data_IF_023404494249
#
_entry.id   IF_023404494249
#
_cell.length_a   1.000
_cell.length_b   1.000
_cell.length_c   1.000
_cell.angle_alpha   90.00
_cell.angle_beta   90.00
_cell.angle_gamma   90.00
#
_symmetry.space_group_name_H-M   'P 1'
#
loop_
_entity.id
_entity.type
_entity.pdbx_description
1 polymer ?
#
# COMPACT_ATOMS: atom_id res chain seq x y z
N UNK A 1 3.96 33.27 -15.73
CA UNK A 1 3.19 33.17 -14.22
C UNK A 1 4.05 32.13 -13.65
N UNK A 2 4.09 30.98 -13.53
CA UNK A 2 4.25 30.16 -12.55
C UNK A 2 5.85 30.24 -12.32
N UNK A 3 6.71 30.50 -12.73
CA UNK A 3 8.46 30.83 -12.51
C UNK A 3 7.97 32.07 -11.84
N UNK A 4 7.31 32.92 -12.00
CA UNK A 4 7.48 34.33 -10.68
C UNK A 4 6.81 33.87 -9.04
N UNK A 5 5.53 32.95 -9.28
CA UNK A 5 5.32 32.44 -8.19
C UNK A 5 5.47 31.61 -7.87
N UNK A 6 6.79 31.10 -8.23
CA UNK A 6 8.00 30.11 -7.28
C UNK A 6 7.25 29.06 -6.89
N UNK A 7 6.23 28.40 -8.36
CA UNK A 7 5.27 26.76 -7.92
C UNK A 7 6.35 25.90 -7.78
N UNK A 8 7.53 26.25 -8.83
CA UNK A 8 7.98 24.50 -8.65
C UNK A 8 8.98 24.37 -6.90
N UNK A 9 9.68 26.07 -6.46
CA UNK A 9 10.48 25.73 -5.04
C UNK A 9 9.16 25.56 -4.33
N UNK A 10 8.16 25.80 -4.23
CA UNK A 10 7.01 25.49 -3.08
C UNK A 10 6.45 24.17 -3.27
N UNK A 11 6.48 23.47 -4.23
CA UNK A 11 6.15 21.98 -4.46
C UNK A 11 6.55 21.25 -4.17
N UNK A 12 8.16 21.28 -3.84
CA UNK A 12 9.06 20.32 -3.84
C UNK A 12 9.13 20.23 -2.41
N UNK A 13 8.70 21.03 -1.75
CA UNK A 13 9.26 21.33 -0.05
C UNK A 13 7.74 20.83 0.81
N UNK A 14 8.08 20.19 1.89
CA UNK A 14 6.61 19.86 2.51
C UNK A 14 6.42 21.04 3.57
N UNK A 15 4.88 21.55 3.67
CA UNK A 15 4.65 22.72 3.91
C UNK A 15 5.06 22.06 5.67
N UNK A 16 4.85 21.11 6.40
CA UNK A 16 5.22 20.85 7.73
C UNK A 16 6.02 19.34 7.63
N UNK A 17 6.65 18.98 8.51
CA UNK A 17 7.54 17.79 8.93
C UNK A 17 6.68 17.57 10.29
N UNK A 18 6.31 16.41 11.28
CA UNK A 18 5.92 16.15 12.14
C UNK A 18 7.37 14.86 12.43
N UNK A 19 7.81 14.67 13.68
CA UNK A 19 9.30 13.50 13.80
C UNK A 19 8.74 13.85 15.64
N UNK A 20 8.62 12.34 16.05
CA UNK A 20 8.42 11.99 17.60
C UNK A 20 9.14 10.30 17.24
N UNK A 21 9.27 10.13 18.70
CA UNK A 21 9.75 8.99 19.56
C UNK A 21 8.26 8.63 19.68
N UNK A 22 8.72 7.12 19.39
CA UNK A 22 7.22 5.71 19.65
C UNK A 22 8.04 4.87 20.94
N UNK A 23 7.92 4.77 21.96
CA UNK A 23 8.89 4.30 23.14
C UNK A 23 7.12 2.94 23.23
N UNK A 24 7.46 2.00 23.12
CA UNK A 24 6.64 0.98 23.08
C UNK A 24 7.11 -0.38 24.48
N UNK A 25 6.72 -1.41 24.68
CA UNK A 25 6.71 -2.26 25.56
C UNK A 25 6.56 -3.96 24.67
N UNK A 26 7.74 -4.92 24.28
CA UNK A 26 7.20 -6.32 23.49
C UNK A 26 6.82 -7.21 24.80
N UNK A 27 6.19 -8.30 24.18
CA UNK A 27 6.06 -9.30 24.84
C UNK A 27 6.71 -10.14 26.41
N UNK A 28 8.24 -9.36 25.98
CA UNK A 28 9.17 -9.86 26.86
C UNK A 28 8.97 -8.59 28.61
N UNK A 29 8.32 -8.09 28.04
CA UNK A 29 8.87 -6.58 28.82
C UNK A 29 9.70 -5.43 28.56
N UNK A 30 10.68 -5.33 27.72
CA UNK A 30 11.47 -4.95 26.85
C UNK A 30 11.45 -3.93 26.31
N UNK A 31 11.57 -2.86 26.58
CA UNK A 31 11.31 -1.01 25.96
C UNK A 31 12.06 -0.82 24.68
N UNK A 32 11.36 -0.90 23.77
CA UNK A 32 11.75 -0.65 22.58
C UNK A 32 11.43 1.28 21.83
N UNK A 33 12.44 1.68 21.47
CA UNK A 33 12.16 3.18 20.95
C UNK A 33 12.41 3.18 19.12
N UNK A 34 10.99 3.19 18.73
CA UNK A 34 11.14 3.63 17.14
C UNK A 34 11.09 5.08 16.68
N UNK A 35 11.21 5.36 15.47
CA UNK A 35 10.75 7.14 15.13
C UNK A 35 9.67 6.86 14.35
N UNK A 36 9.21 8.26 14.48
CA UNK A 36 7.51 8.23 14.77
C UNK A 36 7.62 9.24 13.16
N UNK A 37 6.87 9.19 12.10
CA UNK A 37 6.90 10.57 10.82
C UNK A 37 5.35 10.82 10.41
N UNK A 38 5.30 12.14 10.46
CA UNK A 38 3.87 12.61 9.16
C UNK A 38 4.88 14.08 9.05
N UNK A 39 4.28 13.84 7.30
CA UNK A 39 4.70 14.52 6.50
C UNK A 39 3.92 15.30 5.92
N UNK A 40 3.47 16.70 6.15
CA UNK A 40 1.74 17.29 5.68
C UNK A 40 2.45 17.69 4.29
N UNK A 41 2.42 17.34 3.58
CA UNK A 41 3.34 17.88 2.44
C UNK A 41 2.93 19.03 1.36
N UNK A 42 1.44 18.91 1.06
CA UNK A 42 0.88 20.32 0.38
C UNK A 42 -0.54 20.24 0.77
N UNK A 43 -1.52 20.94 1.13
CA UNK A 43 -2.95 21.72 1.36
C UNK A 43 -3.07 22.37 0.38
N UNK A 44 -2.87 22.55 -0.46
CA UNK A 44 -3.38 23.37 -1.62
C UNK A 44 -4.75 23.21 -2.04
N UNK A 45 -5.34 22.05 -2.05
CA UNK A 45 -6.51 21.75 -3.06
C UNK A 45 -7.58 20.95 -1.58
N UNK A 46 -7.06 20.88 -0.54
CA UNK A 46 -7.62 19.98 0.53
C UNK A 46 -6.79 19.37 1.34
N UNK A 47 -7.48 18.66 2.46
CA UNK A 47 -6.81 18.05 3.84
C UNK A 47 -5.53 17.45 3.64
N UNK A 48 -4.71 17.43 4.04
CA UNK A 48 -3.59 16.20 3.78
C UNK A 48 -4.13 14.69 3.84
N UNK A 49 -3.66 13.92 3.13
CA UNK A 49 -4.23 12.46 2.61
C UNK A 49 -3.33 11.46 2.43
N UNK A 50 -3.06 10.76 2.66
CA UNK A 50 -1.82 9.74 2.54
C UNK A 50 -2.00 7.99 3.33
N UNK A 51 -0.98 7.64 3.26
CA UNK A 51 -0.82 6.38 4.24
C UNK A 51 -0.02 6.44 5.11
N UNK A 52 -0.06 5.81 6.02
CA UNK A 52 1.23 5.39 6.97
C UNK A 52 2.21 3.89 6.71
N UNK A 53 3.30 4.13 6.81
CA UNK A 53 3.96 2.95 6.55
C UNK A 53 4.33 2.01 7.44
N UNK A 54 4.62 1.33 8.23
CA UNK A 54 5.15 0.86 8.85
C UNK A 54 6.52 -0.42 8.24
N UNK A 55 7.50 -0.32 8.21
CA UNK A 55 8.92 -0.78 7.84
C UNK A 55 10.00 -0.21 7.92
N UNK A 56 11.06 -1.22 8.30
CA UNK A 56 12.93 -0.99 8.76
C UNK A 56 12.85 0.32 7.76
N UNK A 57 13.01 0.06 6.48
CA UNK A 57 13.32 0.92 5.47
C UNK A 57 12.74 2.52 5.67
N UNK A 58 11.96 2.68 6.45
CA UNK A 58 11.41 4.27 6.28
C UNK A 58 11.95 5.37 7.37
N UNK A 59 12.67 6.30 5.97
CA UNK A 59 12.86 7.39 7.34
C UNK A 59 12.65 8.74 6.23
N UNK A 60 13.06 9.92 6.95
CA UNK A 60 12.41 11.07 6.68
C UNK A 60 12.78 11.07 4.93
N UNK A 61 13.69 10.84 4.55
CA UNK A 61 13.78 11.56 2.90
C UNK A 61 12.56 10.29 2.18
N UNK A 62 12.53 9.01 2.25
CA UNK A 62 11.76 8.38 1.98
C UNK A 62 9.96 8.76 2.06
N UNK A 63 9.57 9.09 3.27
CA UNK A 63 8.59 10.04 3.56
C UNK A 63 8.49 11.52 2.68
N UNK A 64 9.27 11.82 2.81
CA UNK A 64 9.09 13.39 2.06
C UNK A 64 8.60 12.86 0.47
N UNK A 65 9.45 12.01 -0.08
CA UNK A 65 9.23 11.85 -1.62
C UNK A 65 7.86 11.13 -1.68
N UNK A 66 7.79 10.00 -1.27
CA UNK A 66 6.08 9.44 -1.09
C UNK A 66 5.17 10.89 -0.58
N UNK A 67 5.44 11.49 0.39
CA UNK A 67 4.42 12.34 0.27
C UNK A 67 4.36 13.27 -0.89
N UNK A 68 5.36 13.79 -1.49
CA UNK A 68 5.26 14.84 -2.49
C UNK A 68 4.71 13.94 -4.12
N UNK A 69 4.77 12.53 -4.31
CA UNK A 69 4.40 11.60 -5.09
C UNK A 69 2.68 11.59 -4.39
N UNK A 70 2.13 11.24 -3.43
CA UNK A 70 0.98 11.47 -2.99
C UNK A 70 0.16 12.57 -2.96
N UNK A 71 0.79 13.90 -3.26
CA UNK A 71 0.01 15.20 -3.58
C UNK A 71 -0.19 14.99 -5.21
N UNK A 72 0.45 14.47 -6.39
CA UNK A 72 -0.30 14.56 -7.28
C UNK A 72 -0.91 13.35 -7.76
N UNK A 73 -0.66 12.31 -7.04
CA UNK A 73 -2.07 11.30 -6.73
C UNK A 73 -3.20 11.74 -6.82
N UNK A 74 -3.18 12.51 -5.37
CA UNK A 74 -4.57 12.71 -4.95
C UNK A 74 -5.07 14.22 -5.70
N UNK A 75 -4.32 14.77 -6.51
CA UNK A 75 -4.50 15.92 -7.80
C UNK A 75 -5.27 15.53 -8.72
N UNK A 76 -4.91 14.45 -9.34
CA UNK A 76 -5.09 13.71 -10.56
C UNK A 76 -6.82 12.77 -10.37
N UNK A 77 -7.02 12.60 -9.10
CA UNK A 77 -8.15 12.16 -8.55
C UNK A 77 -9.45 13.33 -8.86
N UNK A 78 -9.46 14.77 -9.08
CA UNK A 78 -10.35 15.78 -9.36
C UNK A 78 -10.90 16.09 -7.63
N UNK A 79 -10.34 15.16 -6.94
CA UNK A 79 -11.03 15.65 -5.51
C UNK A 79 -10.30 16.18 -4.42
N UNK A 80 -11.03 17.35 -4.26
CA UNK A 80 -10.37 18.07 -2.89
C UNK A 80 -9.62 17.28 -1.62
N UNK A 81 -8.34 16.70 -1.73
CA UNK A 81 -7.22 16.08 -1.25
C UNK A 81 -5.73 16.58 -1.60
N UNK A 82 -5.29 17.21 -0.46
CA UNK A 82 -4.17 17.24 -0.77
C UNK A 82 -3.24 16.25 -0.24
N UNK A 83 -1.74 16.35 -0.06
CA UNK A 83 -1.15 15.48 -0.11
C UNK A 83 -0.33 15.34 1.31
N UNK A 84 -0.47 13.71 1.54
CA UNK A 84 0.59 13.80 3.11
C UNK A 84 1.09 12.44 3.03
N UNK A 85 2.03 11.74 4.01
CA UNK A 85 2.60 10.54 4.37
C UNK A 85 3.12 10.76 5.75
N UNK A 86 3.09 9.05 5.94
CA UNK A 86 3.62 8.86 7.52
C UNK A 86 4.12 7.47 7.99
N UNK A 87 4.62 7.22 8.85
CA UNK A 87 5.24 5.88 9.03
C UNK A 87 6.19 5.87 10.34
N UNK A 88 6.56 4.89 10.15
CA UNK A 88 7.68 4.35 11.28
C UNK A 88 9.14 3.59 10.81
N UNK A 89 10.08 3.03 11.24
CA UNK A 89 10.74 2.25 11.15
C UNK A 89 10.17 0.72 11.73
N UNK A 90 9.25 1.06 12.07
CA UNK A 90 8.94 -0.31 13.02
C UNK A 90 8.20 -1.15 11.93
N UNK A 91 8.88 -2.69 12.25
CA UNK A 91 8.51 -3.73 11.38
C UNK A 91 7.30 -4.65 12.49
N UNK A 92 6.16 -5.12 11.16
CA UNK A 92 5.21 -5.88 12.34
C UNK A 92 5.54 -6.98 12.15
N UNK A 93 6.14 -7.65 11.29
CA UNK A 93 6.79 -9.08 11.07
C UNK A 93 7.60 -9.45 12.21
N UNK A 94 6.78 -10.63 12.55
CA UNK A 94 7.30 -11.44 13.51
C UNK A 94 6.95 -10.97 15.07
N UNK A 95 6.02 -9.88 14.85
CA UNK A 95 5.69 -9.12 16.25
C UNK A 95 4.35 -9.90 16.30
N UNK A 96 3.84 -10.15 17.62
CA UNK A 96 2.73 -10.33 18.02
C UNK A 96 1.19 -9.71 17.65
N UNK A 97 0.44 -9.96 18.02
CA UNK A 97 -1.12 -8.64 18.13
C UNK A 97 -0.74 -7.81 18.80
N UNK A 98 -0.40 -8.18 20.47
CA UNK A 98 -0.20 -7.70 21.05
C UNK A 98 0.87 -6.43 21.02
N UNK A 99 1.79 -7.06 20.80
CA UNK A 99 2.96 -5.84 19.89
C UNK A 99 2.76 -4.78 19.15
N UNK A 100 1.82 -5.16 18.43
CA UNK A 100 1.49 -4.31 17.09
C UNK A 100 0.66 -3.24 17.47
N UNK A 101 -0.38 -3.90 18.22
CA UNK A 101 -1.40 -3.00 18.58
C UNK A 101 -0.73 -2.16 20.02
N UNK A 102 0.04 -2.43 21.02
CA UNK A 102 0.85 -1.48 21.95
C UNK A 102 1.76 -0.71 20.93
N UNK A 103 2.22 -0.98 19.84
CA UNK A 103 3.28 0.31 18.95
C UNK A 103 2.01 1.14 18.57
N UNK A 104 0.99 0.79 18.04
CA UNK A 104 -0.18 1.81 17.36
C UNK A 104 -0.33 2.44 18.46
N UNK A 105 -1.03 2.11 19.22
CA UNK A 105 -1.52 2.91 20.40
C UNK A 105 -0.32 3.98 20.91
N UNK A 106 0.74 3.65 21.04
CA UNK A 106 1.98 4.73 21.29
C UNK A 106 2.50 5.64 20.11
N UNK A 107 2.44 5.22 19.00
CA UNK A 107 2.58 6.13 17.81
C UNK A 107 1.06 6.97 17.78
N UNK A 108 -0.26 6.28 18.15
CA UNK A 108 -0.91 7.35 17.49
C UNK A 108 -0.98 8.50 18.71
N UNK A 109 -0.46 8.12 20.24
CA UNK A 109 -0.50 9.49 21.25
C UNK A 109 0.52 10.52 20.61
N UNK A 110 1.44 10.19 19.90
CA UNK A 110 2.19 11.56 19.59
C UNK A 110 1.20 11.81 18.32
N UNK A 111 0.88 11.20 17.54
CA UNK A 111 0.11 11.80 16.24
C UNK A 111 -1.30 12.44 16.45
N UNK A 112 -2.07 12.07 17.73
CA UNK A 112 -3.17 12.50 17.26
C UNK A 112 -3.69 13.56 17.36
N UNK A 113 -2.28 14.61 17.88
CA UNK A 113 -2.36 16.20 17.60
C UNK A 113 -2.34 16.98 16.46
N UNK A 114 -1.89 15.82 15.32
CA UNK A 114 -1.90 16.91 13.99
C UNK A 114 -2.43 15.91 12.96
N UNK A 115 -3.46 15.63 13.38
CA UNK A 115 -4.69 14.96 12.10
C UNK A 115 -5.82 14.74 13.21
N UNK A 116 -6.56 15.01 11.75
CA UNK A 116 -7.92 15.03 12.27
C UNK A 116 -9.14 15.06 10.59
N UNK A 117 -10.94 14.98 10.41
CA UNK A 117 -11.18 14.54 9.60
C UNK A 117 -11.01 15.99 8.05
N UNK A 118 -10.61 16.91 8.64
CA UNK A 118 -10.63 18.36 7.88
C UNK A 118 -8.79 18.85 7.57
N UNK A 119 -7.98 18.17 8.61
CA UNK A 119 -6.50 18.84 8.48
C UNK A 119 -6.07 17.53 7.76
N UNK A 120 -5.91 16.73 8.70
CA UNK A 120 -4.99 15.79 7.71
C UNK A 120 -5.61 14.17 8.02
N UNK A 121 -5.85 13.07 7.23
CA UNK A 121 -6.60 12.07 7.14
C UNK A 121 -5.52 10.75 6.38
N UNK A 122 -4.93 10.17 7.65
CA UNK A 122 -3.84 9.32 7.50
C UNK A 122 -4.79 8.10 7.02
N UNK A 123 -4.08 6.80 5.95
CA UNK A 123 -4.44 5.77 5.55
C UNK A 123 -3.83 4.89 5.63
N UNK A 124 -3.72 3.36 4.96
CA UNK A 124 -3.01 2.53 4.93
C UNK A 124 -1.97 2.47 4.16
N UNK A 125 -1.01 2.05 4.12
CA UNK A 125 0.46 1.26 3.26
C UNK A 125 1.01 0.87 3.97
N UNK A 126 2.48 0.12 3.63
CA UNK A 126 2.74 -0.94 3.90
C UNK A 126 3.45 -1.10 4.83
N UNK A 127 2.75 -2.37 5.31
CA UNK A 127 2.84 -2.69 7.19
C UNK A 127 1.66 -2.47 7.81
N UNK A 128 0.41 -1.33 7.49
CA UNK A 128 -0.36 -1.00 7.84
C UNK A 128 -1.56 -1.22 7.18
N UNK A 129 -2.44 -2.32 7.68
CA UNK A 129 -3.54 -3.04 6.89
C UNK A 129 -4.49 -2.37 7.85
N UNK A 130 -5.89 -3.30 7.64
CA UNK A 130 -7.28 -2.90 8.64
C UNK A 130 -6.80 -3.27 9.68
N UNK A 131 -6.17 -4.29 10.02
CA UNK A 131 -5.85 -4.38 11.87
C UNK A 131 -5.16 -2.91 12.68
N UNK A 132 -4.08 -2.53 11.67
CA UNK A 132 -3.31 -1.71 12.11
C UNK A 132 -4.36 -0.12 12.33
N UNK A 133 -4.85 0.12 11.19
CA UNK A 133 -5.97 1.06 11.18
C UNK A 133 -7.05 0.97 12.52
N UNK A 134 -7.35 -0.28 12.68
CA UNK A 134 -8.30 -0.21 14.05
C UNK A 134 -7.81 -0.07 15.29
N UNK A 135 -6.37 -0.46 15.62
CA UNK A 135 -5.53 -0.04 16.62
C UNK A 135 -4.98 1.49 16.64
N UNK A 136 -4.93 2.25 15.77
CA UNK A 136 -4.66 3.37 15.61
C UNK A 136 -5.83 4.82 15.34
N UNK A 137 -7.52 3.96 14.79
CA UNK A 137 -8.12 4.65 15.36
C UNK A 137 -9.06 4.92 16.64
N UNK A 138 -8.79 3.26 17.14
CA UNK A 138 -9.27 2.90 18.78
C UNK A 138 -9.11 3.51 19.81
N UNK A 139 -7.39 4.32 19.21
CA UNK A 139 -6.48 4.74 20.41
C UNK A 139 -6.88 6.84 19.94
N UNK A 140 -6.94 6.56 18.75
CA UNK A 140 -7.53 8.15 18.28
C UNK A 140 -8.89 8.55 18.87
N UNK A 141 -9.94 7.53 18.70
CA UNK A 141 -11.06 7.96 19.61
C UNK A 141 -11.01 8.15 21.19
N UNK A 142 -9.89 7.31 21.81
CA UNK A 142 -9.90 7.27 23.13
C UNK A 142 -9.12 8.51 23.87
N UNK A 143 -8.50 9.33 22.90
CA UNK A 143 -7.47 10.37 23.15
C UNK A 143 -8.87 11.54 22.83
N UNK A 144 -9.20 11.43 21.91
CA UNK A 144 -10.07 12.42 21.39
C UNK A 144 -11.45 12.83 21.92
N UNK A 145 -11.96 11.66 22.22
CA UNK A 145 -13.03 11.45 22.16
C UNK A 145 -14.31 11.39 21.26
N UNK A 146 -13.95 11.68 20.24
CA UNK A 146 -14.34 11.97 18.41
C UNK A 146 -15.07 10.40 17.62
N UNK A 147 -15.47 10.31 17.46
CA UNK A 147 -15.89 9.28 16.40
C UNK A 147 -16.36 9.81 14.90
N UNK A 148 -14.77 10.17 14.15
CA UNK A 148 -14.72 11.37 13.26
C UNK A 148 -14.47 10.34 12.00
N UNK A 149 -14.16 10.71 10.90
CA UNK A 149 -13.59 10.58 9.68
C UNK A 149 -12.21 10.63 9.20
N UNK A 150 -11.22 11.03 10.74
CA UNK A 150 -9.69 10.95 10.44
C UNK A 150 -9.28 9.85 9.60
N UNK A 151 -9.40 8.77 9.95
CA UNK A 151 -8.42 7.80 9.14
C UNK A 151 -9.30 6.66 7.86
N UNK A 152 -8.70 6.56 7.16
CA UNK A 152 -9.21 5.72 5.97
C UNK A 152 -8.99 4.06 5.67
N UNK A 153 -9.51 3.49 5.60
CA UNK A 153 -9.75 1.48 5.38
C UNK A 153 -9.84 1.41 7.02
N UNK A 154 -10.84 1.89 7.21
CA UNK A 154 -11.84 1.22 8.62
C UNK A 154 -12.76 0.37 8.18
N UNK A 155 -13.14 -1.05 9.50
CA UNK A 155 -14.08 -1.66 9.39
C UNK A 155 -15.41 -0.86 8.70
N UNK A 156 -16.12 -1.70 8.22
CA UNK A 156 -17.53 -1.06 8.13
C UNK A 156 -18.34 -0.40 9.11
N UNK A 157 -18.06 -1.61 10.94
CA UNK A 157 -19.39 -1.38 11.91
C UNK A 157 -18.25 -0.31 12.57
N UNK A 158 -17.44 0.42 12.33
CA UNK A 158 -16.43 2.01 13.01
C UNK A 158 -16.36 2.97 11.69
N UNK A 159 -17.37 3.22 11.00
CA UNK A 159 -17.47 3.93 10.43
C UNK A 159 -16.51 4.15 8.68
N UNK A 160 -16.10 2.91 8.58
CA UNK A 160 -15.37 2.86 7.39
C UNK A 160 -16.65 2.65 5.94
N UNK A 161 -15.66 2.65 4.43
CA UNK A 161 -16.78 2.53 3.73
C UNK A 161 -16.35 1.03 3.00
N UNK A 162 -17.72 0.47 1.97
CA UNK A 162 -16.78 -0.44 1.37
C UNK A 162 -15.77 -0.71 0.39
N UNK A 163 -14.98 -1.14 0.85
CA UNK A 163 -13.40 -1.56 -0.02
C UNK A 163 -13.55 -2.36 -1.33
N UNK A 164 -13.20 -2.06 -2.32
CA UNK A 164 -12.78 -2.77 -3.46
C UNK A 164 -11.36 -3.56 -3.39
N UNK A 165 -11.09 -4.58 -3.18
CA UNK A 165 -9.44 -4.59 -2.77
C UNK A 165 -8.51 -4.66 -3.96
N UNK A 166 -9.67 -5.00 -5.29
CA UNK A 166 -9.34 -4.86 -6.60
C UNK A 166 -8.83 -3.51 -7.23
N UNK A 167 -9.44 -2.38 -6.97
CA UNK A 167 -9.69 -1.29 -7.08
C UNK A 167 -8.78 -0.50 -7.69
N UNK A 168 -7.38 -0.43 -7.00
CA UNK A 168 -6.13 0.30 -7.79
C UNK A 168 -5.44 -0.38 -8.53
N UNK A 169 -5.28 -2.24 -8.66
CA UNK A 169 -5.18 -2.96 -10.05
C UNK A 169 -5.90 -2.31 -10.75
N UNK A 170 -6.82 -2.33 -10.68
CA UNK A 170 -8.35 -1.93 -11.90
C UNK A 170 -7.84 -0.83 -12.94
N UNK A 171 -7.69 0.22 -11.70
CA UNK A 171 -7.58 1.81 -12.11
C UNK A 171 -5.82 1.73 -12.97
N UNK A 172 -4.93 1.13 -12.31
CA UNK A 172 -3.79 1.11 -13.03
C UNK A 172 -3.79 0.62 -14.69
N UNK A 173 -4.84 -0.62 -14.85
CA UNK A 173 -4.67 -1.32 -16.31
C UNK A 173 -5.81 -0.31 -16.68
N UNK A 174 -6.68 0.69 -16.27
CA UNK A 174 -7.57 1.49 -17.24
C UNK A 174 -6.39 2.47 -17.93
N UNK A 175 -5.86 3.33 -16.78
CA UNK A 175 -5.10 3.78 -17.07
C UNK A 175 -3.93 3.15 -18.26
N UNK A 176 -3.30 2.25 -18.24
CA UNK A 176 -2.49 1.85 -18.95
C UNK A 176 -2.93 1.61 -20.67
N UNK A 177 -4.70 1.01 -20.35
CA UNK A 177 -4.93 0.55 -21.60
C UNK A 177 -5.21 2.09 -22.41
N UNK A 178 -6.03 3.00 -21.73
CA UNK A 178 -6.04 4.32 -21.75
C UNK A 178 -4.90 5.11 -22.82
N UNK A 179 -3.63 5.09 -22.28
CA UNK A 179 -2.19 5.06 -22.49
C UNK A 179 -1.68 4.55 -23.45
N UNK A 180 -1.85 3.27 -23.79
CA UNK A 180 -1.53 2.59 -25.30
C UNK A 180 -2.74 2.55 -26.56
N UNK A 181 -4.75 3.39 -25.79
CA UNK A 181 -4.85 3.64 -27.42
C UNK A 181 -4.56 4.80 -27.52
N UNK A 182 -4.01 5.77 -27.16
CA UNK A 182 -3.22 6.95 -27.38
C UNK A 182 -2.09 7.06 -28.53
N UNK A 183 -1.58 6.00 -28.04
CA UNK A 183 -0.46 5.51 -29.20
C UNK A 183 -1.10 4.57 -30.08
N UNK A 184 -1.77 4.03 -30.81
CA UNK A 184 -2.50 3.55 -31.48
C UNK A 184 -2.53 1.99 -31.16
N UNK A 185 -2.23 1.56 -29.71
CA UNK A 185 -2.23 -0.06 -29.27
C UNK A 185 -3.33 -0.25 -28.55
N UNK A 186 -3.45 -1.96 -29.09
CA UNK A 186 -4.94 -2.23 -27.84
C UNK A 186 -3.89 -2.68 -26.83
N UNK A 187 -4.32 -3.37 -25.94
CA UNK A 187 -3.96 -3.88 -24.98
C UNK A 187 -4.36 -5.66 -25.24
N UNK A 188 -5.23 -5.89 -25.93
CA UNK A 188 -5.84 -7.19 -26.54
C UNK A 188 -4.30 -8.40 -27.00
N UNK A 189 -3.98 -9.00 -26.40
CA UNK A 189 -3.40 -9.95 -26.61
C UNK A 189 -1.86 -9.47 -26.51
N UNK A 190 -1.52 -8.16 -25.84
CA UNK A 190 -0.15 -8.37 -25.08
C UNK A 190 0.32 -8.61 -24.33
N UNK A 191 1.64 -9.20 -24.12
CA UNK A 191 2.17 -9.90 -23.13
C UNK A 191 2.27 -8.78 -21.43
N UNK A 192 1.81 -9.57 -20.48
CA UNK A 192 1.83 -8.30 -19.60
C UNK A 192 2.31 -9.08 -18.05
N UNK A 193 3.78 -8.40 -17.98
CA UNK A 193 4.52 -8.97 -16.51
C UNK A 193 4.28 -7.94 -15.22
N UNK A 194 3.77 -8.94 -14.15
CA UNK A 194 3.28 -7.93 -12.84
C UNK A 194 4.52 -8.60 -11.61
N UNK A 195 4.91 -7.36 -11.35
CA UNK A 195 5.67 -6.94 -9.98
C UNK A 195 4.73 -6.62 -8.94
N UNK A 196 4.97 -7.99 -7.59
CA UNK A 196 3.95 -7.71 -6.97
C UNK A 196 2.80 -9.11 -6.57
N UNK A 197 2.43 -9.49 -5.66
CA UNK A 197 1.46 -10.27 -4.55
C UNK A 197 0.61 -9.93 -3.90
N UNK A 198 0.18 -9.03 -3.49
CA UNK A 198 -0.98 -8.07 -2.84
C UNK A 198 -2.05 -7.80 -3.74
N UNK A 199 -3.37 -7.33 -3.16
CA UNK A 199 -4.39 -6.85 -3.47
C UNK A 199 -3.66 -5.96 -5.08
N UNK A 200 -3.72 -4.94 -5.10
CA UNK A 200 -2.77 -4.43 -6.33
C UNK A 200 -2.43 -5.23 -7.23
N UNK A 201 -1.61 -6.23 -7.09
CA UNK A 201 -1.05 -7.17 -8.25
C UNK A 201 -2.40 -8.00 -8.41
N UNK A 202 -2.83 -8.19 -7.89
CA UNK A 202 -4.04 -9.66 -7.87
C UNK A 202 -5.47 -8.65 -9.23
N UNK A 203 -5.25 -7.61 -8.54
CA UNK A 203 -6.88 -6.71 -9.23
C UNK A 203 -5.92 -6.14 -10.64
N UNK A 204 -4.77 -6.05 -10.80
CA UNK A 204 -3.92 -5.73 -12.09
C UNK A 204 -3.98 -7.24 -13.09
N UNK A 205 -3.92 -7.95 -12.42
CA UNK A 205 -3.51 -9.46 -13.31
C UNK A 205 -4.97 -9.58 -13.73
N UNK A 206 -6.59 -9.82 -12.71
CA UNK A 206 -7.10 -10.03 -12.93
C UNK A 206 -7.55 -9.24 -13.89
N UNK A 207 -7.66 -7.84 -13.67
CA UNK A 207 -8.39 -6.54 -15.16
C UNK A 207 -7.76 -6.79 -16.44
N UNK A 208 -6.15 -7.07 -16.29
CA UNK A 208 -5.68 -7.45 -17.74
C UNK A 208 -6.08 -8.58 -18.72
N UNK A 209 -6.40 -9.92 -17.53
CA UNK A 209 -7.10 -10.74 -18.16
C UNK A 209 -8.21 -10.68 -18.58
N UNK A 210 -9.14 -9.50 -18.27
CA UNK A 210 -10.44 -9.42 -18.76
C UNK A 210 -10.28 -8.69 -19.84
N UNK A 211 -9.42 -7.61 -20.13
CA UNK A 211 -9.03 -6.95 -20.92
C UNK A 211 -8.38 -7.54 -22.62
N UNK A 212 -8.48 -9.39 -22.23
CA UNK A 212 -7.46 -9.61 -23.13
C UNK A 212 -5.75 -10.01 -22.90
N UNK A 213 -5.63 -9.47 -22.27
CA UNK A 213 -3.87 -9.49 -22.30
C UNK A 213 -3.58 -10.68 -21.68
N UNK A 214 -2.52 -11.62 -21.62
CA UNK A 214 -1.52 -12.42 -21.45
C UNK A 214 -0.95 -11.89 -20.04
N UNK A 215 -1.23 -12.24 -18.98
CA UNK A 215 -0.26 -12.06 -17.97
C UNK A 215 0.68 -13.33 -17.83
N UNK A 216 1.80 -12.90 -17.41
CA UNK A 216 2.83 -14.21 -17.41
C UNK A 216 3.74 -14.45 -16.20
N UNK A 217 3.67 -13.43 -15.22
CA UNK A 217 4.47 -13.37 -14.15
C UNK A 217 3.66 -12.54 -13.21
N UNK A 218 3.67 -13.21 -11.70
CA UNK A 218 3.97 -12.25 -10.62
C UNK A 218 4.49 -12.50 -9.65
N UNK A 219 5.12 -11.74 -8.79
CA UNK A 219 6.02 -11.87 -7.95
C UNK A 219 5.83 -11.08 -6.34
N UNK A 220 6.46 -12.10 -5.72
CA UNK A 220 6.90 -11.65 -4.02
C UNK A 220 8.29 -11.28 -3.42
N UNK A 221 8.39 -11.13 -2.10
CA UNK A 221 9.68 -11.19 -1.60
C UNK A 221 10.40 -12.25 -1.63
N UNK A 222 9.64 -13.83 -2.03
CA UNK A 222 10.18 -14.96 -1.42
C UNK A 222 10.70 -15.93 -3.05
N UNK A 223 10.40 -14.80 -3.90
CA UNK A 223 10.17 -15.36 -5.59
C UNK A 223 9.07 -14.85 -6.69
N UNK A 224 8.77 -15.36 -7.70
CA UNK A 224 8.16 -15.20 -8.77
C UNK A 224 7.53 -16.68 -9.03
N UNK A 225 6.00 -16.65 -10.08
CA UNK A 225 5.69 -17.35 -10.30
C UNK A 225 5.60 -16.78 -12.22
N UNK A 226 5.70 -17.79 -12.52
CA UNK A 226 5.79 -17.68 -14.21
C UNK A 226 4.90 -18.94 -14.80
N UNK A 227 4.09 -18.50 -15.51
CA UNK A 227 2.79 -19.14 -16.15
C UNK A 227 2.75 -18.74 -17.74
N UNK A 228 2.94 -19.30 -18.80
CA UNK A 228 2.30 -19.06 -19.97
C UNK A 228 0.65 -19.34 -19.83
N UNK A 229 -0.21 -19.72 -19.39
CA UNK A 229 -1.44 -20.42 -18.96
C UNK A 229 -1.99 -19.37 -17.85
N UNK A 230 -1.93 -18.34 -17.21
CA UNK A 230 -2.50 -17.83 -15.81
C UNK A 230 -3.49 -16.99 -16.52
N UNK A 231 -3.65 -16.54 -17.75
CA UNK A 231 -5.17 -16.67 -17.87
C UNK A 231 -6.33 -17.09 -17.50
N UNK A 232 -6.51 -18.61 -18.10
CA UNK A 232 -7.35 -19.41 -17.80
C UNK A 232 -7.73 -19.67 -16.15
N UNK A 233 -7.02 -19.22 -15.06
CA UNK A 233 -6.99 -19.64 -13.71
C UNK A 233 -7.74 -18.58 -12.86
N UNK A 234 -7.95 -17.30 -13.13
CA UNK A 234 -7.95 -16.12 -12.76
C UNK A 234 -9.77 -16.02 -12.43
N UNK A 235 -10.05 -17.27 -13.51
CA UNK A 235 -12.21 -17.32 -13.49
C UNK A 235 -12.39 -18.09 -12.56
N UNK A 236 -11.75 -18.94 -11.68
CA UNK A 236 -12.02 -20.13 -10.61
C UNK A 236 -11.50 -19.65 -9.02
N UNK A 237 -11.06 -18.47 -8.92
CA UNK A 237 -10.50 -18.03 -7.89
C UNK A 237 -11.54 -16.74 -7.59
N UNK A 238 -12.67 -17.04 -6.45
CA UNK A 238 -13.59 -16.08 -6.17
C UNK A 238 -12.81 -15.52 -4.35
N UNK A 239 -12.26 -16.64 -3.76
CA UNK A 239 -11.59 -16.39 -2.37
C UNK A 239 -10.30 -16.48 -2.20
N UNK A 240 -9.37 -15.36 -1.84
CA UNK A 240 -7.92 -15.85 -1.63
C UNK A 240 -7.83 -14.67 -0.85
N UNK A 241 -7.86 -15.39 0.57
CA UNK A 241 -7.37 -15.04 1.76
C UNK A 241 -6.37 -15.51 1.96
N UNK A 242 -5.92 -17.19 1.26
CA UNK A 242 -4.95 -17.88 1.74
C UNK A 242 -5.03 -18.67 -0.24
N UNK A 243 -4.34 -17.79 -0.73
CA UNK A 243 -4.12 -18.62 -1.96
C UNK A 243 -3.46 -20.26 -2.24
N UNK A 244 -4.22 -20.99 -2.09
CA UNK A 244 -3.78 -22.35 -2.20
C UNK A 244 -4.42 -22.68 -3.84
N UNK A 245 -3.48 -22.91 -4.44
CA UNK A 245 -3.45 -22.99 -5.85
C UNK A 245 -3.53 -24.48 -6.34
N UNK A 246 -4.65 -24.69 -7.39
CA UNK A 246 -5.32 -26.14 -7.40
C UNK A 246 -3.98 -26.73 -8.00
N UNK A 247 -4.44 -28.53 -7.92
CA UNK A 247 -3.09 -28.96 -8.56
C UNK A 247 -2.86 -29.24 -9.90
N UNK A 248 -3.12 -28.49 -10.63
CA UNK A 248 -3.44 -28.90 -12.11
C UNK A 248 -2.74 -27.49 -12.81
N UNK A 249 -2.16 -26.82 -12.36
CA UNK A 249 -1.14 -25.68 -12.75
C UNK A 249 0.18 -25.91 -12.25
N UNK A 250 0.92 -25.69 -14.05
CA UNK A 250 2.15 -25.69 -14.19
C UNK A 250 2.83 -24.80 -13.90
N UNK A 251 3.83 -24.57 -12.50
CA UNK A 251 4.01 -23.08 -12.06
C UNK A 251 5.29 -23.15 -11.86
N UNK A 252 6.02 -22.62 -12.64
CA UNK A 252 7.60 -22.73 -12.40
C UNK A 252 8.10 -21.54 -11.27
N UNK A 253 8.11 -21.85 -10.43
CA UNK A 253 8.78 -21.29 -9.20
C UNK A 253 10.32 -21.05 -9.20
N UNK A 254 10.73 -20.36 -9.34
CA UNK A 254 12.19 -19.78 -9.11
C UNK A 254 11.96 -18.58 -8.11
N UNK A 255 13.08 -19.94 -6.98
CA UNK A 255 13.75 -19.03 -5.57
C UNK A 255 14.43 -18.21 -6.02
N UNK A 256 14.57 -16.85 -5.64
CA UNK A 256 15.68 -16.42 -5.58
C UNK A 256 16.54 -16.54 -4.68
N UNK A 257 17.71 -17.62 -5.27
CA UNK A 257 19.18 -17.52 -4.44
C UNK A 257 19.88 -17.50 -5.37
N UNK A 258 21.30 -16.66 -4.58
CA UNK A 258 22.04 -15.97 -6.17
C UNK A 258 23.09 -16.65 -6.32
N UNK A 259 22.66 -17.94 -6.82
CA UNK A 259 24.19 -18.99 -7.32
C UNK A 259 23.86 -19.89 -8.20
N UNK A 260 22.34 -20.50 -8.06
CA UNK A 260 22.31 -21.84 -9.21
C UNK A 260 20.90 -21.54 -9.68
N UNK A 261 20.47 -21.32 -11.44
CA UNK A 261 19.50 -21.21 -12.02
C UNK A 261 19.41 -22.78 -11.74
N UNK A 262 18.32 -23.69 -11.48
CA UNK A 262 17.85 -24.89 -11.58
C UNK A 262 16.24 -24.63 -12.21
N UNK A 263 15.94 -24.88 -13.63
CA UNK A 263 14.58 -25.25 -14.08
C UNK A 263 14.47 -27.07 -13.86
N UNK A 264 13.34 -26.54 -12.88
CA UNK A 264 12.51 -27.71 -12.47
C UNK A 264 11.54 -28.09 -13.57
N UNK A 265 12.23 -29.24 -14.04
CA UNK A 265 10.72 -29.91 -14.55
C UNK A 265 9.93 -30.59 -14.25
N UNK A 266 8.73 -31.52 -15.11
CA UNK A 266 7.19 -31.45 -14.74
C UNK A 266 7.14 -32.80 -13.82
N UNK A 267 8.44 -33.49 -13.34
CA UNK A 267 8.12 -34.19 -12.85
C UNK A 267 8.62 -34.28 -11.31
N UNK A 268 8.81 -32.96 -10.57
CA UNK A 268 9.34 -32.85 -9.62
C UNK A 268 8.17 -32.36 -8.24
N UNK A 269 6.67 -32.29 -8.83
CA UNK A 269 5.86 -31.99 -7.95
C UNK A 269 4.64 -33.44 -7.62
N UNK A 270 5.40 -34.41 -7.38
CA UNK A 270 4.50 -35.28 -7.35
C UNK A 270 5.24 -36.23 -6.35
N UNK A 271 5.63 -35.89 -5.71
CA UNK A 271 6.20 -36.52 -3.74
C UNK A 271 6.10 -36.10 -2.53
#
# INVERSE_FOLDING_TARGET
EFEKAKIIERIVEPERIITFRVPWVDDKGEIHVNIGYRVQFNSAIGPYKGGLRFHPSVNLSILKFLGFEQTFKNALTTLPMGGGKGGSDFSIRGRSAGEVMRFCQAFMTELYHYIGPDEDIPAGDIGVGAREIGYLFGMYKKLTREYSGVLTGKGLEWGGSRIRPEATGFGALYFVNEMLQTHGYDIKGKTVAISGFGNVAWGAAKKATELGAKVITISGPDGYIYTIQMALMMRKSLTCSNCVLPATMYVLLMRRNSAEQHLWQEGDLGK
#
